data_IF_832422266048
#
_entry.id   IF_832422266048
#
_cell.length_a   1.000
_cell.length_b   1.000
_cell.length_c   1.000
_cell.angle_alpha   90.00
_cell.angle_beta   90.00
_cell.angle_gamma   90.00
#
_symmetry.space_group_name_H-M   'P 1'
#
loop_
_entity.id
_entity.type
_entity.pdbx_description
1 polymer ?
#
# COMPACT_ATOMS: atom_id res chain seq x y z
N UNK A 1 -27.46 24.04 33.57
CA UNK A 1 -26.85 24.87 33.13
C UNK A 1 -25.61 24.49 33.71
N UNK A 2 -24.42 23.78 33.02
CA UNK A 2 -22.64 23.45 33.09
C UNK A 2 -22.69 23.36 31.37
N UNK A 3 -22.45 24.07 31.06
CA UNK A 3 -21.29 24.25 29.84
C UNK A 3 -20.03 22.89 29.01
N UNK A 4 -20.47 22.92 28.26
CA UNK A 4 -19.54 22.17 27.18
C UNK A 4 -18.04 22.47 27.46
N UNK A 5 -17.18 21.16 27.37
CA UNK A 5 -15.63 21.37 27.33
C UNK A 5 -15.40 20.69 26.05
N UNK A 6 -15.30 22.05 24.80
CA UNK A 6 -14.77 21.73 23.72
C UNK A 6 -13.12 20.89 23.79
N UNK A 7 -13.09 19.29 22.95
CA UNK A 7 -11.93 18.64 23.63
C UNK A 7 -11.05 19.25 22.73
N UNK A 8 -9.44 18.86 22.93
CA UNK A 8 -8.27 19.96 22.37
C UNK A 8 -8.23 18.89 20.92
N UNK A 9 -8.41 19.71 19.66
CA UNK A 9 -7.66 19.57 18.69
C UNK A 9 -6.74 17.81 18.13
N UNK A 10 -7.66 17.05 18.07
CA UNK A 10 -7.22 15.64 17.27
C UNK A 10 -5.69 16.38 16.78
N UNK A 11 -4.37 15.95 16.63
CA UNK A 11 -3.26 15.85 16.32
C UNK A 11 -3.84 15.14 15.11
N UNK A 12 -3.22 14.94 14.00
CA UNK A 12 -2.95 13.80 12.86
C UNK A 12 -2.48 12.77 13.63
N UNK A 13 -3.43 11.73 13.65
CA UNK A 13 -3.09 10.38 13.98
C UNK A 13 -1.45 10.08 12.69
N UNK A 14 -0.74 9.34 13.41
CA UNK A 14 0.48 8.88 12.49
C UNK A 14 0.27 8.62 11.27
N UNK A 15 -0.68 7.63 11.05
CA UNK A 15 -0.99 7.33 9.89
C UNK A 15 -1.63 8.26 8.88
N UNK A 16 -1.77 9.59 9.31
CA UNK A 16 -2.14 10.79 8.81
C UNK A 16 -1.14 11.69 8.53
N UNK A 17 -0.02 11.64 9.14
CA UNK A 17 1.12 12.02 8.94
C UNK A 17 2.10 11.29 7.98
N UNK A 18 2.19 9.97 7.98
CA UNK A 18 2.91 9.10 6.84
C UNK A 18 1.62 9.02 5.42
N UNK A 19 0.61 9.44 5.40
CA UNK A 19 0.04 9.59 4.07
C UNK A 19 0.07 10.47 3.47
N UNK A 20 -0.08 11.89 4.42
CA UNK A 20 0.63 13.15 3.87
C UNK A 20 1.85 13.31 3.24
N UNK A 21 3.05 12.77 4.08
CA UNK A 21 4.66 12.62 3.67
C UNK A 21 4.53 11.64 2.57
N UNK A 22 3.54 10.80 1.91
CA UNK A 22 3.71 9.54 0.97
C UNK A 22 3.27 10.85 -0.57
N UNK A 23 2.23 11.60 -0.25
CA UNK A 23 1.76 12.32 -0.96
C UNK A 23 3.05 13.06 -1.38
N UNK A 24 3.32 13.65 -0.67
CA UNK A 24 4.80 14.69 -0.69
C UNK A 24 5.51 14.10 -1.68
N UNK A 25 6.25 12.85 -0.85
CA UNK A 25 6.85 12.42 -1.76
C UNK A 25 6.36 11.58 -2.67
N UNK A 26 5.03 11.79 -3.34
CA UNK A 26 4.90 11.23 -5.11
C UNK A 26 5.03 13.03 -5.27
N UNK A 27 4.72 13.99 -4.86
CA UNK A 27 4.57 15.18 -5.65
C UNK A 27 5.98 15.14 -6.03
N UNK A 28 7.12 15.13 -5.11
CA UNK A 28 9.08 15.52 -5.52
C UNK A 28 8.88 14.77 -6.41
N UNK A 29 8.76 13.74 -6.29
CA UNK A 29 9.66 12.52 -7.47
C UNK A 29 8.42 12.85 -8.85
N UNK A 30 7.57 13.15 -9.12
CA UNK A 30 6.96 13.79 -10.40
C UNK A 30 7.70 15.00 -10.88
N UNK A 31 7.55 15.75 -9.90
CA UNK A 31 8.82 17.08 -10.19
C UNK A 31 10.10 17.12 -10.18
N UNK A 32 10.74 16.01 -9.88
CA UNK A 32 12.09 15.58 -10.34
C UNK A 32 11.97 15.33 -11.82
N UNK A 33 11.39 14.17 -12.05
CA UNK A 33 11.23 13.51 -13.50
C UNK A 33 10.86 15.00 -14.40
N UNK A 34 9.74 15.77 -13.93
CA UNK A 34 9.58 16.96 -15.16
C UNK A 34 11.04 17.75 -15.54
N UNK A 35 11.84 17.70 -14.49
CA UNK A 35 12.88 18.98 -13.67
C UNK A 35 14.26 17.99 -14.68
N UNK A 36 14.30 16.80 -14.93
CA UNK A 36 15.35 16.22 -15.52
C UNK A 36 15.21 16.10 -16.91
N UNK A 37 13.78 15.73 -17.08
CA UNK A 37 13.35 15.99 -19.08
C UNK A 37 13.33 17.01 -19.56
N UNK A 38 12.89 18.07 -18.85
CA UNK A 38 13.06 19.61 -19.38
C UNK A 38 14.49 19.59 -19.67
N UNK A 39 15.81 19.45 -18.24
CA UNK A 39 17.23 19.75 -18.99
C UNK A 39 17.30 18.77 -19.72
N UNK A 40 16.97 17.65 -20.27
CA UNK A 40 17.36 16.65 -21.14
C UNK A 40 17.15 17.66 -22.73
N UNK A 41 16.00 18.02 -23.04
CA UNK A 41 15.11 18.50 -24.06
C UNK A 41 16.13 20.40 -24.39
N UNK A 42 16.40 20.76 -23.09
CA UNK A 42 16.88 22.27 -23.17
C UNK A 42 18.46 21.99 -23.70
N UNK A 43 19.22 21.21 -23.09
CA UNK A 43 20.68 20.38 -23.32
C UNK A 43 20.34 20.05 -24.74
N UNK A 44 19.94 19.34 -25.23
CA UNK A 44 19.65 18.71 -26.27
C UNK A 44 19.24 20.07 -27.75
N UNK A 45 18.36 20.50 -27.25
CA UNK A 45 18.10 21.39 -28.23
C UNK A 45 19.42 22.83 -28.20
N UNK A 46 19.82 23.07 -27.27
CA UNK A 46 21.04 23.77 -27.75
C UNK A 46 22.56 23.15 -28.19
N UNK A 47 22.69 22.21 -27.79
CA UNK A 47 23.58 21.04 -28.71
C UNK A 47 23.37 21.02 -30.37
N UNK A 48 22.27 21.46 -30.57
CA UNK A 48 21.77 21.57 -32.26
C UNK A 48 21.82 23.05 -32.43
N UNK A 49 21.49 23.88 -31.73
CA UNK A 49 21.48 25.12 -31.99
C UNK A 49 23.37 25.78 -31.76
N UNK A 50 24.47 24.91 -31.35
CA UNK A 50 25.91 25.26 -31.35
C UNK A 50 26.47 24.84 -32.58
N UNK A 51 25.95 23.37 -32.93
CA UNK A 51 26.18 22.58 -34.45
C UNK A 51 25.64 23.25 -35.03
N UNK A 52 24.88 23.94 -35.33
CA UNK A 52 24.43 24.73 -36.79
C UNK A 52 25.65 25.94 -37.17
N UNK A 53 26.61 25.28 -38.23
CA UNK A 53 27.90 26.20 -38.64
C UNK A 53 26.91 27.35 -39.24
N UNK A 54 27.06 28.58 -38.85
CA UNK A 54 26.92 29.62 -39.08
C UNK A 54 28.18 30.77 -38.96
N UNK A 55 28.90 31.17 -39.91
CA UNK A 55 29.93 31.95 -39.60
C UNK A 55 30.13 33.09 -39.07
N UNK A 56 30.87 33.95 -38.69
CA UNK A 56 32.57 33.64 -37.98
C UNK A 56 32.80 34.32 -36.97
N UNK A 57 33.55 34.73 -36.19
CA UNK A 57 35.29 33.65 -36.44
C UNK A 57 35.54 32.52 -35.13
N UNK A 58 35.66 31.28 -35.50
CA UNK A 58 35.92 30.02 -34.92
C UNK A 58 36.32 30.38 -33.63
N UNK A 59 35.32 30.03 -32.61
CA UNK A 59 35.69 29.90 -31.13
C UNK A 59 35.79 28.46 -30.99
N UNK A 60 36.50 27.35 -31.71
CA UNK A 60 36.42 26.47 -31.75
C UNK A 60 36.72 25.53 -30.28
N UNK A 61 37.21 26.30 -29.33
CA UNK A 61 37.78 25.72 -27.95
C UNK A 61 36.26 26.14 -27.28
N UNK A 62 35.71 27.26 -27.01
CA UNK A 62 34.58 27.69 -26.43
C UNK A 62 33.37 27.34 -26.87
N UNK A 63 33.45 26.39 -28.07
CA UNK A 63 32.25 26.03 -28.56
C UNK A 63 32.44 24.36 -27.90
N UNK A 64 33.66 23.71 -28.20
CA UNK A 64 34.09 22.84 -27.92
C UNK A 64 33.20 22.45 -26.16
N UNK A 65 33.57 23.15 -25.46
CA UNK A 65 33.70 23.26 -24.41
C UNK A 65 32.17 23.38 -23.42
N UNK A 66 31.50 24.51 -24.39
CA UNK A 66 30.07 24.20 -23.90
C UNK A 66 29.51 22.73 -24.50
N UNK A 67 29.94 23.07 -25.44
CA UNK A 67 29.42 21.14 -26.02
C UNK A 67 29.33 20.16 -24.91
N UNK A 68 30.57 20.06 -24.57
CA UNK A 68 30.84 18.96 -23.81
C UNK A 68 30.18 19.12 -22.52
N UNK A 69 30.07 20.21 -21.68
CA UNK A 69 29.51 20.60 -20.50
C UNK A 69 27.68 20.67 -20.40
N UNK A 70 27.10 20.89 -21.86
CA UNK A 70 25.91 20.51 -22.24
C UNK A 70 25.46 18.63 -22.22
N UNK A 71 26.43 17.86 -22.79
CA UNK A 71 26.07 16.37 -23.22
C UNK A 71 26.55 15.94 -21.52
N UNK A 72 27.52 16.60 -20.84
CA UNK A 72 27.92 15.84 -19.76
C UNK A 72 26.39 16.10 -18.77
N UNK A 73 25.37 17.15 -18.61
CA UNK A 73 24.33 18.03 -18.19
C UNK A 73 23.13 16.47 -18.55
N UNK A 74 23.03 16.55 -19.91
CA UNK A 74 22.09 15.34 -20.66
C UNK A 74 22.48 13.99 -19.52
N UNK A 75 23.60 13.16 -19.68
CA UNK A 75 23.98 12.49 -19.04
C UNK A 75 23.50 12.66 -17.71
N UNK A 76 23.81 13.56 -17.03
CA UNK A 76 23.38 13.49 -15.15
C UNK A 76 21.80 13.64 -15.31
N UNK A 77 21.50 14.16 -16.46
CA UNK A 77 19.70 14.17 -16.28
C UNK A 77 19.49 12.56 -16.63
N UNK A 78 20.26 11.92 -17.30
CA UNK A 78 19.39 10.56 -17.73
C UNK A 78 19.74 9.41 -16.40
N UNK A 79 20.75 9.68 -15.85
CA UNK A 79 20.89 8.97 -14.84
C UNK A 79 20.40 9.37 -13.54
N UNK A 80 19.83 10.60 -13.53
CA UNK A 80 18.74 10.75 -12.49
C UNK A 80 17.49 10.17 -12.95
N UNK A 81 17.28 10.42 -13.83
CA UNK A 81 15.79 9.53 -14.32
C UNK A 81 16.35 8.10 -14.16
N UNK A 82 17.30 7.51 -14.02
CA UNK A 82 17.41 5.93 -13.91
C UNK A 82 17.28 5.86 -12.12
N UNK A 83 17.52 6.53 -11.48
CA UNK A 83 18.19 6.50 -10.35
C UNK A 83 16.17 6.47 -9.57
N UNK A 84 15.57 7.63 -10.13
CA UNK A 84 14.10 7.98 -10.19
C UNK A 84 13.44 6.92 -10.26
N UNK A 85 13.22 6.03 -11.32
CA UNK A 85 13.02 5.03 -11.72
C UNK A 85 13.38 3.68 -10.51
N UNK A 86 14.21 3.40 -10.38
CA UNK A 86 14.55 2.18 -9.42
C UNK A 86 14.15 2.86 -8.26
N UNK A 87 13.63 4.28 -7.51
CA UNK A 87 13.23 4.03 -6.48
C UNK A 87 11.46 4.21 -6.79
N UNK A 88 11.28 4.13 -7.55
CA UNK A 88 9.47 3.77 -8.12
C UNK A 88 9.35 2.44 -7.95
N UNK A 89 10.69 1.70 -8.23
CA UNK A 89 10.32 -0.15 -7.98
C UNK A 89 10.19 -0.17 -6.97
N UNK A 90 11.10 0.29 -6.30
CA UNK A 90 11.02 -0.14 -4.64
C UNK A 90 9.77 0.37 -3.79
N UNK A 91 9.02 1.63 -4.34
CA UNK A 91 8.24 1.81 -3.54
C UNK A 91 7.07 0.91 -4.10
N UNK A 92 6.85 0.98 -5.35
CA UNK A 92 5.60 -0.32 -5.93
C UNK A 92 5.61 -1.63 -5.28
N UNK A 93 7.21 -2.39 -4.96
CA UNK A 93 7.39 -3.51 -4.24
C UNK A 93 6.88 -3.71 -2.82
N UNK A 94 7.30 -2.38 -1.94
CA UNK A 94 6.76 -2.64 -0.59
C UNK A 94 5.26 -1.71 -0.47
N UNK A 95 4.76 -1.32 -1.15
CA UNK A 95 3.34 -0.67 -1.06
C UNK A 95 2.74 -1.95 -0.91
N UNK A 96 2.59 -2.91 -2.72
CA UNK A 96 2.51 -4.26 -2.78
C UNK A 96 2.41 -5.38 -1.54
N UNK A 97 3.69 -5.27 -0.73
CA UNK A 97 3.91 -6.49 0.47
C UNK A 97 3.21 -5.96 1.56
N UNK A 98 2.81 -4.35 1.91
CA UNK A 98 1.70 -3.55 2.81
C UNK A 98 0.05 -4.08 2.71
N UNK A 99 -0.03 -3.96 1.36
CA UNK A 99 -1.49 -4.58 1.07
C UNK A 99 -1.61 -5.73 0.77
N UNK A 100 -0.74 -6.81 0.27
CA UNK A 100 -1.11 -8.08 0.53
C UNK A 100 -1.00 -8.25 2.24
N UNK A 101 -0.37 -7.56 3.31
CA UNK A 101 -0.40 -8.29 4.80
C UNK A 101 -1.63 -7.69 5.23
N UNK A 102 -2.14 -6.24 4.89
CA UNK A 102 -3.61 -5.93 5.15
C UNK A 102 -4.71 -6.93 4.88
N UNK A 103 -4.78 -7.52 3.69
CA UNK A 103 -5.40 -8.52 2.86
C UNK A 103 -5.37 -10.31 4.22
N UNK A 104 -3.99 -10.60 4.09
CA UNK A 104 -3.69 -11.51 5.30
C UNK A 104 -4.79 -11.48 6.45
N UNK A 105 -4.09 -10.11 6.95
CA UNK A 105 -5.04 -9.92 8.32
C UNK A 105 -6.42 -9.76 8.41
N UNK A 106 -6.87 -8.83 7.48
CA UNK A 106 -8.94 -8.99 7.18
C UNK A 106 -9.14 -10.45 7.25
N UNK A 107 -8.27 -11.42 6.38
CA UNK A 107 -8.82 -12.62 6.19
C UNK A 107 -8.36 -13.72 7.52
N UNK A 108 -7.45 -13.41 8.62
CA UNK A 108 -7.55 -13.89 9.63
C UNK A 108 -8.35 -13.89 10.60
N UNK A 109 -8.92 -12.14 10.31
CA UNK A 109 -10.12 -11.84 11.22
C UNK A 109 -11.60 -12.86 10.62
N UNK A 110 -11.93 -12.80 9.32
CA UNK A 110 -12.81 -13.27 8.74
C UNK A 110 -12.98 -14.79 8.94
N UNK A 111 -11.80 -15.60 8.91
CA UNK A 111 -11.81 -16.93 9.26
C UNK A 111 -11.84 -16.90 10.49
N UNK A 112 -11.37 -16.13 11.93
CA UNK A 112 -11.86 -16.31 12.82
C UNK A 112 -12.92 -16.12 13.53
N UNK A 113 -13.92 -15.35 12.93
CA UNK A 113 -15.26 -14.95 12.82
C UNK A 113 -16.34 -16.14 12.46
N UNK A 114 -15.69 -16.87 11.40
CA UNK A 114 -16.53 -18.11 11.18
C UNK A 114 -16.29 -19.47 11.84
N UNK A 115 -14.85 -19.58 12.04
CA UNK A 115 -15.01 -20.24 13.19
C UNK A 115 -15.66 -20.42 14.31
N UNK A 116 -15.44 -18.92 15.09
CA UNK A 116 -16.59 -19.22 16.25
C UNK A 116 -17.94 -19.35 15.97
N UNK A 117 -18.24 -18.87 14.82
CA UNK A 117 -19.75 -18.95 14.26
C UNK A 117 -20.30 -20.87 14.47
N UNK A 118 -19.17 -21.31 13.89
CA UNK A 118 -19.09 -23.03 13.70
C UNK A 118 -19.19 -23.76 14.83
N UNK A 119 -18.38 -22.97 16.12
CA UNK A 119 -18.51 -23.95 17.44
C UNK A 119 -19.43 -23.44 17.82
N UNK A 120 -20.05 -22.27 17.89
CA UNK A 120 -21.83 -21.94 18.79
C UNK A 120 -22.34 -23.05 17.80
N UNK A 121 -22.26 -23.15 16.62
CA UNK A 121 -23.59 -23.99 16.28
C UNK A 121 -23.26 -25.64 16.31
N UNK A 122 -22.26 -26.10 16.72
CA UNK A 122 -21.60 -27.92 17.40
C UNK A 122 -22.48 -27.19 19.11
N UNK A 123 -21.91 -26.40 19.22
CA UNK A 123 -22.11 -26.34 20.96
C UNK A 123 -23.82 -26.61 20.94
N UNK A 124 -24.65 -25.53 19.94
CA UNK A 124 -26.15 -25.55 20.18
C UNK A 124 -26.54 -27.58 19.77
N UNK A 125 -25.93 -27.51 18.44
CA UNK A 125 -26.78 -28.81 18.03
C UNK A 125 -25.88 -30.10 19.32
N UNK A 126 -25.28 -30.57 19.58
CA UNK A 126 -24.29 -30.69 21.09
C UNK A 126 -25.39 -30.81 22.43
N UNK A 127 -25.93 -30.02 22.64
CA UNK A 127 -26.91 -29.51 23.38
C UNK A 127 -28.45 -30.01 23.19
N UNK A 128 -28.70 -29.69 22.25
CA UNK A 128 -29.88 -31.00 21.32
C UNK A 128 -29.99 -32.14 21.09
N UNK A 129 -28.75 -32.49 20.55
CA UNK A 129 -28.29 -34.22 21.03
C UNK A 129 -28.92 -34.47 22.32
N UNK A 130 -27.85 -33.89 23.57
CA UNK A 130 -27.94 -34.11 24.41
C UNK A 130 -29.25 -34.64 25.21
N UNK A 131 -30.30 -33.35 25.22
CA UNK A 131 -31.71 -33.33 25.19
C UNK A 131 -32.32 -34.43 24.81
N UNK A 132 -32.04 -34.50 23.33
CA UNK A 132 -32.78 -35.87 22.83
C UNK A 132 -32.73 -37.11 23.74
N UNK A 133 -31.22 -37.30 24.00
CA UNK A 133 -30.57 -38.55 24.27
C UNK A 133 -31.39 -38.78 25.75
N UNK A 134 -31.51 -37.53 26.40
CA UNK A 134 -32.24 -37.85 27.51
C UNK A 134 -33.76 -38.29 27.75
N UNK A 135 -34.55 -37.55 27.19
CA UNK A 135 -35.57 -37.78 26.43
C UNK A 135 -36.02 -39.29 26.50
N UNK A 136 -35.03 -39.58 25.17
CA UNK A 136 -35.10 -41.27 24.92
C UNK A 136 -34.41 -41.97 26.14
N UNK A 137 -33.81 -41.73 26.75
CA UNK A 137 -33.62 -42.55 28.25
C UNK A 137 -34.23 -42.83 29.02
N UNK A 138 -35.03 -41.31 29.41
CA UNK A 138 -36.42 -41.43 30.31
C UNK A 138 -37.88 -42.64 29.52
N UNK A 139 -37.85 -42.10 28.27
CA UNK A 139 -39.04 -43.20 28.06
C UNK A 139 -38.59 -44.34 27.84
N UNK A 140 -37.47 -44.99 27.75
CA UNK A 140 -36.83 -46.55 27.94
C UNK A 140 -37.18 -46.73 29.25
N UNK A 141 -36.62 -46.05 30.00
CA UNK A 141 -36.86 -46.50 31.64
C UNK A 141 -38.37 -46.50 31.92
N UNK A 142 -38.86 -45.18 31.50
CA UNK A 142 -40.71 -45.38 31.74
C UNK A 142 -41.47 -46.43 31.34
N UNK A 143 -41.06 -47.13 30.56
CA UNK A 143 -41.95 -48.44 29.54
C UNK A 143 -41.56 -49.53 30.35
N UNK A 144 -39.70 -50.00 31.23
CA UNK A 144 -39.79 -50.79 31.73
C UNK A 144 -40.22 -51.04 32.69
N UNK A 145 -40.28 -50.10 33.55
CA UNK A 145 -40.76 -49.71 34.80
C UNK A 145 -42.40 -50.15 35.12
N UNK A 146 -42.99 -49.34 33.48
CA UNK A 146 -44.40 -50.07 33.15
C UNK A 146 -44.88 -51.46 32.39
N UNK A 147 -44.16 -52.23 32.90
CA UNK A 147 -44.14 -53.98 32.42
C UNK A 147 -43.95 -54.22 33.80
N UNK A 148 -44.62 -54.30 35.05
CA UNK A 148 -44.74 -55.46 35.91
C UNK A 148 -45.42 -56.98 35.48
N UNK A 149 -44.44 -57.52 35.74
CA UNK A 149 -45.08 -59.22 36.02
C UNK A 149 -46.30 -59.49 35.01
N UNK A 150 -46.02 -60.68 34.01
CA UNK A 150 -47.52 -61.20 33.90
C UNK A 150 -47.40 -62.36 35.49
#
# INVERSE_FOLDING_TARGET
MSKAGGGPGSAPGPTAAAAAAAVQKQKSLLQKADADISSLVDNFSSLINIARVTDPPVRNSQEAFQMEMRAARMVHSADSLLKLVSELKRTAIFSGLASLNENVDRRIEVLGQQAEGTERTLERIGQEAAASLKELEAHYYSSVVRSPSL
#
